data_IF_646505451004
#
_entry.id   IF_646505451004
#
_cell.length_a   1.000
_cell.length_b   1.000
_cell.length_c   1.000
_cell.angle_alpha   90.00
_cell.angle_beta   90.00
_cell.angle_gamma   90.00
#
_symmetry.space_group_name_H-M   'P 1'
#
loop_
_entity.id
_entity.type
_entity.pdbx_description
1 polymer ?
#
# COMPACT_ATOMS: atom_id res chain seq x y z
N UNK A 1 -47.12 -43.11 -5.80
CA UNK A 1 -45.68 -43.09 -6.63
C UNK A 1 -44.91 -42.38 -5.83
N UNK A 2 -44.05 -43.10 -5.64
CA UNK A 2 -43.06 -41.64 -4.72
C UNK A 2 -41.78 -41.85 -5.96
N UNK A 3 -41.60 -40.51 -5.52
CA UNK A 3 -39.82 -40.36 -6.98
C UNK A 3 -38.68 -40.93 -6.45
N UNK A 4 -38.27 -41.32 -7.42
CA UNK A 4 -36.70 -42.11 -7.20
C UNK A 4 -35.40 -41.69 -6.59
N UNK A 5 -35.09 -42.04 -5.69
CA UNK A 5 -33.74 -41.69 -4.94
C UNK A 5 -33.06 -40.62 -6.05
N UNK A 6 -32.34 -41.06 -6.79
CA UNK A 6 -31.61 -40.39 -7.92
C UNK A 6 -32.21 -38.83 -7.90
N UNK A 7 -33.70 -38.29 -8.49
CA UNK A 7 -34.39 -37.15 -8.69
C UNK A 7 -34.06 -36.50 -7.43
N UNK A 8 -34.50 -36.92 -6.09
CA UNK A 8 -34.38 -36.19 -5.08
C UNK A 8 -32.64 -35.51 -5.07
N UNK A 9 -31.79 -36.09 -5.29
CA UNK A 9 -30.24 -35.87 -5.15
C UNK A 9 -30.12 -34.56 -5.94
N UNK A 10 -30.88 -34.42 -7.30
CA UNK A 10 -30.87 -33.74 -8.39
C UNK A 10 -30.97 -32.64 -7.73
N UNK A 11 -32.37 -32.60 -7.52
CA UNK A 11 -33.65 -31.38 -7.13
C UNK A 11 -32.59 -30.94 -5.75
N UNK A 12 -32.09 -31.50 -4.87
CA UNK A 12 -31.35 -30.90 -3.69
C UNK A 12 -29.66 -30.38 -4.04
N UNK A 13 -29.39 -30.79 -5.18
CA UNK A 13 -28.23 -30.53 -5.80
C UNK A 13 -28.64 -28.96 -6.33
N UNK A 14 -29.19 -29.01 -7.09
CA UNK A 14 -30.15 -27.74 -8.07
C UNK A 14 -30.72 -26.47 -6.59
N UNK A 15 -31.31 -26.87 -5.52
CA UNK A 15 -31.30 -26.07 -4.50
C UNK A 15 -30.94 -25.63 -3.95
N UNK A 16 -29.31 -26.32 -3.47
CA UNK A 16 -28.35 -25.98 -2.52
C UNK A 16 -27.30 -24.58 -3.65
N UNK A 17 -27.43 -25.15 -5.10
CA UNK A 17 -26.62 -24.41 -5.89
C UNK A 17 -26.79 -23.11 -6.47
N UNK A 18 -28.72 -22.96 -5.54
CA UNK A 18 -29.10 -22.02 -6.39
C UNK A 18 -29.44 -21.40 -8.08
N UNK A 19 -30.13 -22.64 -7.96
CA UNK A 19 -29.84 -22.74 -10.27
C UNK A 19 -31.30 -22.49 -10.57
N UNK A 20 -31.87 -21.74 -11.03
CA UNK A 20 -32.76 -21.24 -11.60
C UNK A 20 -32.13 -21.17 -13.44
N UNK A 21 -33.21 -22.24 -13.96
CA UNK A 21 -32.63 -22.76 -15.57
C UNK A 21 -32.55 -22.03 -16.64
N UNK A 22 -32.46 -20.84 -16.08
CA UNK A 22 -32.48 -19.88 -17.57
C UNK A 22 -31.65 -18.58 -17.42
N UNK A 23 -30.19 -19.03 -16.31
CA UNK A 23 -29.40 -18.19 -15.56
C UNK A 23 -28.55 -18.36 -16.76
N UNK A 24 -28.15 -16.63 -17.67
CA UNK A 24 -26.87 -16.87 -18.56
C UNK A 24 -25.55 -16.35 -17.52
N UNK A 25 -24.60 -17.58 -17.11
CA UNK A 25 -23.50 -17.24 -16.56
C UNK A 25 -22.70 -16.06 -17.40
N UNK A 26 -22.40 -15.81 -18.83
CA UNK A 26 -22.19 -15.04 -19.32
C UNK A 26 -22.16 -13.15 -18.95
N UNK A 27 -24.04 -13.14 -19.09
CA UNK A 27 -24.21 -11.77 -18.30
C UNK A 27 -24.11 -11.63 -16.64
N UNK A 28 -23.92 -12.51 -15.78
CA UNK A 28 -23.74 -12.68 -14.37
C UNK A 28 -22.22 -12.29 -14.22
N UNK A 29 -20.93 -12.57 -14.85
CA UNK A 29 -20.07 -12.44 -14.92
C UNK A 29 -19.33 -11.08 -15.71
N UNK A 30 -20.12 -10.26 -16.13
CA UNK A 30 -20.10 -9.09 -16.81
C UNK A 30 -21.03 -7.97 -16.07
N UNK A 31 -22.37 -8.27 -15.81
CA UNK A 31 -22.49 -7.50 -14.82
C UNK A 31 -21.93 -7.56 -13.11
N UNK A 32 -21.17 -8.65 -12.73
CA UNK A 32 -20.65 -8.38 -11.59
C UNK A 32 -18.92 -7.96 -11.75
N UNK A 33 -18.35 -7.75 -13.43
CA UNK A 33 -17.07 -7.22 -13.48
C UNK A 33 -17.24 -5.82 -13.46
N UNK A 34 -18.68 -5.40 -14.03
CA UNK A 34 -18.99 -3.80 -14.82
C UNK A 34 -19.44 -3.14 -13.20
N UNK A 35 -20.05 -3.52 -12.00
CA UNK A 35 -20.30 -3.45 -11.01
C UNK A 35 -19.08 -2.92 -10.14
N UNK A 36 -18.04 -4.09 -10.38
CA UNK A 36 -16.75 -4.18 -9.85
C UNK A 36 -16.10 -2.89 -10.36
N UNK A 37 -15.70 -2.81 -11.86
CA UNK A 37 -15.18 -1.67 -12.27
C UNK A 37 -15.82 -0.77 -12.14
N UNK A 38 -17.41 -0.03 -12.13
CA UNK A 38 -17.83 0.99 -11.90
C UNK A 38 -17.54 1.33 -10.10
N UNK A 39 -17.91 0.65 -9.74
CA UNK A 39 -17.91 0.85 -8.11
C UNK A 39 -16.03 1.12 -7.68
N UNK A 40 -15.40 0.68 -8.23
CA UNK A 40 -13.92 1.22 -8.50
C UNK A 40 -13.78 2.52 -8.75
N UNK A 41 -14.63 2.85 -9.71
CA UNK A 41 -14.12 4.26 -10.58
C UNK A 41 -14.73 5.47 -9.42
N UNK A 42 -15.76 5.01 -9.25
CA UNK A 42 -16.15 6.20 -8.20
C UNK A 42 -15.82 6.21 -6.71
N UNK A 43 -15.31 4.80 -6.36
CA UNK A 43 -15.13 4.81 -4.69
C UNK A 43 -13.43 5.64 -4.79
N UNK A 44 -12.35 4.91 -6.19
CA UNK A 44 -11.31 5.50 -6.40
C UNK A 44 -10.83 7.24 -6.14
N UNK A 45 -11.64 7.45 -7.09
CA UNK A 45 -11.37 9.47 -6.62
C UNK A 45 -11.69 9.90 -5.66
N UNK A 46 -12.74 9.76 -4.85
CA UNK A 46 -13.09 10.02 -3.56
C UNK A 46 -12.02 9.74 -2.46
N UNK A 47 -12.16 8.23 -2.68
CA UNK A 47 -10.91 7.79 -1.84
C UNK A 47 -9.34 8.81 -1.79
N UNK A 48 -9.06 8.69 -2.76
CA UNK A 48 -7.91 9.27 -3.12
C UNK A 48 -7.72 10.53 -2.90
N UNK A 49 -8.66 10.88 -3.12
CA UNK A 49 -8.56 12.64 -2.60
C UNK A 49 -8.61 13.02 -1.27
N UNK A 50 -9.65 12.37 -0.11
CA UNK A 50 -9.69 12.24 0.90
C UNK A 50 -8.49 11.58 1.80
N UNK A 51 -7.72 10.66 1.34
CA UNK A 51 -6.85 10.42 1.75
C UNK A 51 -5.33 11.35 1.35
N UNK A 52 -5.51 11.89 0.19
CA UNK A 52 -4.56 13.04 0.01
C UNK A 52 -4.79 14.18 1.26
N UNK A 53 -5.69 14.26 1.04
CA UNK A 53 -6.12 15.49 1.91
C UNK A 53 -5.90 14.87 3.58
N UNK A 54 -6.23 13.73 4.56
CA UNK A 54 -5.82 13.16 5.37
C UNK A 54 -4.53 13.59 5.42
N UNK A 55 -3.43 13.38 4.61
CA UNK A 55 -2.17 13.29 4.56
C UNK A 55 -1.49 14.98 4.52
N UNK A 56 -2.30 16.00 4.06
CA UNK A 56 -1.95 16.91 3.66
C UNK A 56 -2.21 17.90 5.68
N UNK A 57 -3.40 16.84 6.08
CA UNK A 57 -3.68 17.77 7.43
C UNK A 57 -2.79 16.92 8.68
N UNK A 58 -2.27 15.82 8.21
CA UNK A 58 -0.86 15.17 9.05
C UNK A 58 0.81 16.07 9.05
N UNK A 59 0.65 16.40 7.60
CA UNK A 59 1.98 16.71 7.45
C UNK A 59 2.96 17.91 7.89
N UNK A 60 2.17 18.92 8.51
CA UNK A 60 2.83 20.01 9.69
C UNK A 60 3.20 19.02 10.91
N UNK A 61 2.58 18.10 11.18
CA UNK A 61 2.72 17.12 12.50
C UNK A 61 3.81 16.19 12.25
N UNK A 62 3.57 15.85 11.01
CA UNK A 62 4.69 14.47 10.44
C UNK A 62 5.98 15.44 10.71
N UNK A 63 6.27 16.78 10.10
CA UNK A 63 7.38 17.53 10.44
C UNK A 63 7.83 18.07 11.26
N UNK A 64 7.15 18.18 12.05
CA UNK A 64 7.35 18.68 13.97
C UNK A 64 7.65 17.14 14.77
N UNK A 65 7.06 16.11 14.06
CA UNK A 65 7.59 15.59 14.80
C UNK A 65 9.06 14.43 14.30
N UNK A 66 9.60 15.00 13.50
CA UNK A 66 11.42 15.11 13.02
C UNK A 66 11.22 14.12 11.62
N UNK A 67 10.27 14.67 10.75
CA UNK A 67 10.61 13.56 10.03
C UNK A 67 10.35 14.62 8.41
N UNK A 68 11.06 14.03 7.89
CA UNK A 68 10.87 14.85 6.28
C UNK A 68 10.49 14.11 5.25
N UNK A 69 9.31 14.60 4.65
CA UNK A 69 8.87 14.02 2.91
C UNK A 69 9.44 14.21 2.12
N UNK A 70 10.57 12.87 1.64
CA UNK A 70 11.15 12.97 0.53
C UNK A 70 10.55 12.75 -0.70
N UNK A 71 9.51 11.66 -0.92
CA UNK A 71 9.05 10.93 -2.54
C UNK A 71 7.44 10.90 -1.17
N UNK A 72 6.42 10.71 -2.53
CA UNK A 72 5.14 10.32 -2.44
C UNK A 72 4.93 9.26 -3.32
N UNK A 73 3.98 8.01 -2.98
CA UNK A 73 4.00 7.67 -4.18
C UNK A 73 2.43 7.27 -4.05
N UNK A 74 1.96 6.92 -5.68
CA UNK A 74 0.24 6.81 -5.66
C UNK A 74 0.42 5.63 -6.03
N UNK A 75 0.23 4.79 -5.57
CA UNK A 75 -0.62 3.14 -6.08
C UNK A 75 -2.11 3.76 -6.36
N UNK A 76 -2.24 3.33 -8.10
CA UNK A 76 -3.50 3.30 -8.64
C UNK A 76 -3.79 1.95 -9.21
N UNK A 77 -4.75 1.36 -8.04
CA UNK A 77 -5.35 -0.08 -8.32
C UNK A 77 -6.75 -0.42 -7.73
N UNK A 78 -7.12 -1.61 -7.32
CA UNK A 78 -8.20 -1.69 -6.55
C UNK A 78 -8.19 -1.37 -5.26
N UNK A 79 -6.95 -1.36 -4.60
CA UNK A 79 -7.00 -1.11 -3.47
C UNK A 79 -6.31 0.65 -3.40
N UNK A 80 -6.52 1.46 -3.58
CA UNK A 80 -5.51 3.33 -3.72
C UNK A 80 -5.01 3.25 -2.64
N UNK A 81 -3.88 3.88 -2.99
CA UNK A 81 -3.15 4.14 -1.28
C UNK A 81 -2.31 5.26 -2.02
N UNK A 82 -1.78 5.86 -0.68
CA UNK A 82 -0.71 6.75 -0.85
C UNK A 82 0.43 6.35 0.48
N UNK A 83 1.85 6.65 -0.27
CA UNK A 83 2.82 6.06 0.50
C UNK A 83 4.22 7.31 0.42
N UNK A 84 4.00 8.15 1.51
CA UNK A 84 5.48 8.94 1.69
C UNK A 84 6.34 8.36 2.27
N UNK A 85 7.36 8.40 1.17
CA UNK A 85 8.51 8.41 1.89
C UNK A 85 9.34 9.43 3.26
N UNK A 86 9.55 8.79 4.10
CA UNK A 86 9.84 9.32 5.13
C UNK A 86 11.32 9.45 5.97
N UNK A 87 11.58 10.12 5.89
CA UNK A 87 13.62 10.31 6.15
C UNK A 87 13.47 11.15 8.02
N UNK A 88 14.51 10.14 9.09
CA UNK A 88 14.12 10.98 10.17
C UNK A 88 15.26 11.98 10.03
N UNK A 89 15.12 13.39 10.36
CA UNK A 89 15.77 14.49 10.58
C UNK A 89 16.65 14.33 11.53
N UNK A 90 15.58 14.88 13.04
CA UNK A 90 15.61 14.78 14.02
C UNK A 90 14.89 13.86 14.99
N UNK A 91 15.61 13.77 16.30
CA UNK A 91 14.70 12.90 17.34
C UNK A 91 14.41 13.43 18.57
N UNK A 92 13.30 13.70 18.52
CA UNK A 92 12.59 14.41 19.72
C UNK A 92 12.90 13.38 21.06
N UNK A 93 12.84 14.30 21.84
CA UNK A 93 13.06 13.62 23.45
C UNK A 93 11.67 13.33 23.99
N UNK A 94 11.63 12.93 24.76
CA UNK A 94 10.07 11.88 25.27
C UNK A 94 9.04 13.36 25.77
N UNK A 95 9.33 14.97 26.34
CA UNK A 95 8.52 15.76 26.66
C UNK A 95 8.30 16.34 25.72
N UNK A 96 8.76 16.25 24.32
CA UNK A 96 8.20 16.98 23.18
C UNK A 96 7.27 16.02 22.66
N UNK A 97 7.84 14.57 22.38
CA UNK A 97 6.69 13.60 21.87
C UNK A 97 5.39 13.26 22.55
N UNK A 98 5.43 13.80 23.91
CA UNK A 98 4.27 13.65 24.86
C UNK A 98 3.31 14.73 24.12
N UNK A 99 4.12 15.71 24.51
CA UNK A 99 3.71 17.31 23.95
C UNK A 99 2.88 17.32 22.26
N UNK A 100 3.56 17.01 21.20
CA UNK A 100 2.80 16.57 20.47
C UNK A 100 1.70 15.63 20.41
N UNK A 101 1.47 14.81 21.00
CA UNK A 101 0.83 13.62 21.26
C UNK A 101 -0.72 14.31 21.64
N UNK A 102 -0.02 15.01 22.63
CA UNK A 102 -1.75 15.58 23.60
C UNK A 102 -2.23 17.12 22.27
N UNK A 103 -1.76 17.18 21.44
CA UNK A 103 -1.90 18.29 20.33
C UNK A 103 -2.99 17.61 19.73
N UNK A 104 -2.21 16.69 19.05
CA UNK A 104 -3.25 15.80 18.49
C UNK A 104 -4.34 15.17 18.84
N UNK A 105 -3.91 14.77 19.92
CA UNK A 105 -4.92 13.74 20.83
C UNK A 105 -6.63 14.05 20.17
N UNK A 106 -7.15 14.79 19.87
CA UNK A 106 -8.70 14.82 19.52
C UNK A 106 -8.77 14.34 18.08
N UNK A 107 -7.45 14.23 16.63
CA UNK A 107 -7.07 14.31 15.41
C UNK A 107 -6.68 12.34 15.56
N UNK A 108 -7.64 11.74 15.81
CA UNK A 108 -7.40 10.51 15.97
C UNK A 108 -6.62 9.71 14.75
N UNK A 109 -6.69 10.40 13.63
CA UNK A 109 -6.00 9.51 12.20
C UNK A 109 -4.70 10.34 12.61
N UNK A 110 -4.23 11.33 12.92
CA UNK A 110 -3.02 12.03 12.69
C UNK A 110 -2.09 11.57 14.49
N UNK A 111 -3.04 11.27 15.00
CA UNK A 111 -2.58 11.27 16.28
C UNK A 111 -2.10 9.47 16.30
N UNK A 112 -2.84 9.10 15.49
CA UNK A 112 -2.28 7.63 15.15
C UNK A 112 -1.12 7.38 13.85
N UNK A 113 -1.01 8.29 13.14
CA UNK A 113 0.16 8.31 12.60
C UNK A 113 1.26 8.78 13.30
N UNK A 114 1.81 9.81 14.09
CA UNK A 114 2.44 10.30 14.81
C UNK A 114 3.08 9.27 16.00
N UNK A 115 2.00 8.51 17.02
CA UNK A 115 2.21 7.77 17.75
C UNK A 115 2.88 6.15 16.94
N UNK A 116 2.52 5.90 16.00
CA UNK A 116 3.37 5.12 14.85
C UNK A 116 4.42 5.43 14.89
N UNK A 117 4.36 6.29 14.27
CA UNK A 117 6.14 7.18 14.01
C UNK A 117 6.99 6.96 15.01
N UNK A 118 6.95 7.58 16.26
CA UNK A 118 7.50 7.36 17.44
C UNK A 118 7.62 5.76 17.90
N UNK A 119 6.83 4.67 17.71
CA UNK A 119 6.99 3.73 17.77
C UNK A 119 8.19 2.60 16.69
N UNK A 120 7.93 3.47 15.66
CA UNK A 120 8.55 2.76 14.41
C UNK A 120 10.29 3.19 14.75
N UNK A 121 10.59 4.74 15.21
CA UNK A 121 12.05 4.96 15.69
C UNK A 121 12.63 4.12 16.59
N UNK A 122 11.58 3.77 17.88
CA UNK A 122 12.35 3.17 19.02
C UNK A 122 11.61 1.58 18.60
N UNK A 123 11.51 1.08 17.48
CA UNK A 123 11.90 0.02 16.75
C UNK A 123 13.02 -0.17 16.29
N UNK A 124 13.22 1.01 15.27
CA UNK A 124 14.17 0.89 14.48
C UNK A 124 15.51 0.93 15.28
N UNK A 125 15.79 1.56 16.12
CA UNK A 125 16.91 1.55 17.47
C UNK A 125 17.47 -0.04 18.03
N UNK A 126 16.08 -1.21 18.07
CA UNK A 126 16.34 -2.25 18.47
C UNK A 126 16.27 -2.99 17.63
N UNK A 127 16.07 -2.83 16.11
CA UNK A 127 16.46 -4.02 15.26
C UNK A 127 17.95 -4.11 14.32
N UNK A 128 18.27 -4.66 14.94
CA UNK A 128 20.20 -4.93 13.83
C UNK A 128 19.98 -5.80 12.93
N UNK A 129 20.30 -5.61 12.09
CA UNK A 129 20.19 -6.71 10.91
C UNK A 129 22.07 -7.05 10.63
N UNK A 130 22.44 -7.87 10.42
CA UNK A 130 24.04 -8.10 9.93
C UNK A 130 23.82 -7.78 8.34
N UNK A 131 24.85 -7.23 7.80
CA UNK A 131 25.18 -6.32 6.85
C UNK A 131 23.97 -6.03 6.24
N UNK A 132 22.87 -4.75 7.05
CA UNK A 132 21.92 -4.49 6.22
C UNK A 132 22.04 -2.86 6.65
N UNK A 133 22.04 -1.56 6.91
CA UNK A 133 21.80 -0.71 7.26
C UNK A 133 20.19 -0.12 6.98
N UNK A 134 19.20 0.36 8.00
CA UNK A 134 18.37 1.28 8.00
C UNK A 134 18.54 2.48 6.67
N UNK A 135 17.36 2.79 5.95
CA UNK A 135 17.44 3.83 5.11
C UNK A 135 16.52 4.72 5.14
N UNK A 136 15.03 4.11 5.28
CA UNK A 136 14.03 4.77 5.34
C UNK A 136 12.60 4.74 5.55
N UNK A 137 11.60 5.29 6.01
CA UNK A 137 10.74 4.95 6.53
C UNK A 137 9.53 5.15 5.55
N UNK A 138 8.61 4.24 5.08
CA UNK A 138 7.24 4.47 4.76
C UNK A 138 6.21 4.48 5.35
N UNK A 139 5.52 5.56 4.99
CA UNK A 139 3.81 5.37 5.61
C UNK A 139 2.83 5.12 4.75
N UNK A 140 2.33 4.02 4.80
CA UNK A 140 1.21 3.14 3.94
C UNK A 140 0.06 4.19 4.15
N UNK A 141 -0.38 5.05 3.99
CA UNK A 141 -1.74 5.78 3.87
C UNK A 141 -2.81 4.66 3.08
N UNK A 142 -3.69 3.71 3.80
CA UNK A 142 -4.56 2.94 3.04
C UNK A 142 -6.03 3.42 3.55
N UNK A 143 -6.97 2.22 3.76
CA UNK A 143 -8.17 2.07 4.80
C UNK A 143 -7.67 1.99 5.85
N UNK A 144 -5.89 1.49 6.25
CA UNK A 144 -5.45 1.87 7.70
C UNK A 144 -4.07 1.80 7.51
N UNK A 145 -3.75 2.74 8.18
CA UNK A 145 -2.30 3.09 8.26
C UNK A 145 -1.29 1.93 8.79
N UNK A 146 -0.04 1.77 7.84
CA UNK A 146 0.78 1.02 8.58
C UNK A 146 2.38 2.13 8.08
N UNK A 147 2.74 1.34 9.14
CA UNK A 147 4.31 2.05 8.56
C UNK A 147 5.75 0.60 8.37
N UNK A 148 6.33 1.14 7.59
CA UNK A 148 7.36 -0.25 7.41
C UNK A 148 8.85 0.53 7.35
N UNK A 149 9.67 0.26 7.95
CA UNK A 149 10.67 -0.18 8.00
C UNK A 149 12.04 -0.39 7.47
N UNK A 150 12.63 0.43 6.22
CA UNK A 150 12.89 -0.11 4.87
C UNK A 150 14.69 -0.35 5.54
N UNK A 151 15.20 -1.51 4.96
CA UNK A 151 16.76 -1.59 5.23
C UNK A 151 17.22 -1.74 4.11
N UNK A 152 18.57 -1.77 3.56
CA UNK A 152 18.85 -2.34 2.32
C UNK A 152 20.45 -3.09 2.77
N UNK A 153 21.27 -3.78 2.15
CA UNK A 153 22.24 -4.42 2.21
C UNK A 153 23.46 -2.75 2.49
N UNK A 154 24.05 -3.64 3.02
CA UNK A 154 25.50 -2.38 3.41
C UNK A 154 26.47 -2.73 2.29
N UNK A 155 26.45 -2.42 1.15
CA UNK A 155 27.45 -2.30 -0.11
C UNK A 155 28.69 -2.49 0.26
N UNK A 156 28.38 -4.09 0.51
CA UNK A 156 30.18 -4.77 -0.11
C UNK A 156 30.08 -4.25 -1.56
N UNK A 157 31.65 -3.66 -1.74
CA UNK A 157 31.40 -3.82 -3.26
C UNK A 157 31.86 -4.82 -3.84
N UNK A 158 30.74 -5.18 -4.61
CA UNK A 158 31.00 -5.71 -6.05
C UNK A 158 30.38 -5.40 -7.33
N UNK A 159 31.37 -4.77 -7.88
CA UNK A 159 31.66 -3.93 -9.26
C UNK A 159 30.14 -4.22 -10.09
N UNK A 160 29.20 -3.08 -10.46
CA UNK A 160 28.33 -2.95 -11.55
C UNK A 160 29.51 -3.16 -12.74
N UNK A 161 29.26 -3.87 -13.85
CA UNK A 161 29.46 -4.08 -14.39
C UNK A 161 29.40 -2.96 -15.07
N UNK A 162 29.70 -1.67 -16.20
CA UNK A 162 29.46 -0.38 -16.46
C UNK A 162 29.05 -1.07 -17.85
N UNK A 163 28.55 -1.54 -18.63
CA UNK A 163 28.22 -1.94 -19.88
C UNK A 163 28.20 -0.59 -20.88
N UNK A 164 29.54 -0.43 -20.84
CA UNK A 164 29.93 0.44 -22.02
C UNK A 164 29.41 -0.35 -23.31
N UNK A 165 28.15 0.78 -23.79
CA UNK A 165 27.78 0.44 -24.80
C UNK A 165 28.49 0.88 -25.70
N UNK A 166 29.08 0.12 -26.37
CA UNK A 166 30.38 0.68 -27.57
C UNK A 166 29.25 0.44 -28.85
N UNK A 167 28.81 1.19 -28.98
CA UNK A 167 28.21 1.05 -31.03
C UNK A 167 29.36 0.85 -31.64
N UNK A 168 29.51 -0.66 -31.94
CA UNK A 168 30.38 -0.88 -33.19
C UNK A 168 29.92 -0.49 -34.17
N UNK A 169 30.10 0.43 -34.45
CA UNK A 169 29.32 1.21 -36.04
C UNK A 169 30.53 0.72 -37.22
N UNK A 170 29.27 -1.11 -37.70
CA UNK A 170 30.61 -1.43 -39.12
C UNK A 170 29.23 -2.39 -39.46
N UNK A 171 29.26 -2.42 -40.84
CA UNK A 171 29.01 -2.93 -41.92
C UNK A 171 27.59 -3.81 -42.40
N UNK A 172 27.24 -2.42 -43.16
CA UNK A 172 26.75 -2.52 -44.80
C UNK A 172 27.08 -2.36 -45.56
N UNK A 173 28.41 -3.29 -46.09
CA UNK A 173 29.32 -3.35 -47.34
C UNK A 173 27.83 -4.26 -48.16
N UNK A 174 27.17 -4.01 -49.25
CA UNK A 174 26.79 -4.87 -50.11
C UNK A 174 26.82 -3.79 -51.49
N UNK A 175 27.50 -3.99 -52.41
CA UNK A 175 27.75 -4.65 -54.09
C UNK A 175 26.96 -3.29 -54.90
#
# INVERSE_FOLDING_TARGET
>A
MGKRLPEIFDDMRLAILGRKKDHNWSESGKEAYDATVGGVKNITGDTLSKTAQRFNDALPYIQRAGYEVTQVEVGLGLSPKIVPRLKMRELLNEEEQAALLDEVRDQKLVSTIISTLFKASAARSKLKFKSFHFTEIELELSILPSVILKFKPDRTDVAAPQAELTFDEKDTSES
#
